data_IF_486996341131
#
_entry.id   IF_486996341131
#
_cell.length_a   1.000
_cell.length_b   1.000
_cell.length_c   1.000
_cell.angle_alpha   90.00
_cell.angle_beta   90.00
_cell.angle_gamma   90.00
#
_symmetry.space_group_name_H-M   'P 1'
#
loop_
_entity.id
_entity.type
_entity.pdbx_description
1 polymer ?
#
# COMPACT_ATOMS: atom_id res chain seq x y z
N UNK A 1 7.14 -11.31 30.66
CA UNK A 1 6.42 -10.77 28.98
C UNK A 1 5.51 -9.83 30.04
N UNK A 2 5.47 -8.82 29.82
CA UNK A 2 4.75 -7.37 30.29
C UNK A 2 3.38 -7.59 29.28
N UNK A 3 2.82 -7.68 30.11
CA UNK A 3 1.42 -7.36 29.03
C UNK A 3 0.32 -6.16 29.17
N UNK A 4 1.41 -5.81 28.21
CA UNK A 4 0.65 -4.63 27.64
C UNK A 4 -0.88 -4.88 26.80
N UNK A 5 -1.90 -4.40 27.48
CA UNK A 5 -3.26 -4.95 26.52
C UNK A 5 -3.60 -4.03 25.21
N UNK A 6 -2.97 -4.11 24.30
CA UNK A 6 -3.60 -3.55 22.51
C UNK A 6 -4.23 -2.29 22.88
N UNK A 7 -3.64 -1.16 22.67
CA UNK A 7 -5.03 -0.25 23.29
C UNK A 7 -5.45 -0.27 21.67
N UNK A 8 -6.73 0.77 21.94
CA UNK A 8 -7.93 1.01 20.78
C UNK A 8 -7.20 1.79 19.69
N UNK A 9 -6.04 2.85 19.86
CA UNK A 9 -5.65 3.87 19.26
C UNK A 9 -4.46 2.73 18.46
N UNK A 10 -3.88 1.85 18.70
CA UNK A 10 -3.37 0.99 17.91
C UNK A 10 -3.73 0.81 16.25
N UNK A 11 -5.24 -0.06 16.34
CA UNK A 11 -6.31 -0.15 15.77
C UNK A 11 -6.58 0.46 14.72
N UNK A 12 -6.91 2.14 15.09
CA UNK A 12 -6.74 3.27 14.33
C UNK A 12 -5.75 3.51 13.89
N UNK A 13 -4.77 3.38 14.40
CA UNK A 13 -2.84 3.55 13.41
C UNK A 13 -2.74 2.69 12.51
N UNK A 14 -3.36 1.08 12.63
CA UNK A 14 -3.15 0.27 11.74
C UNK A 14 -4.17 0.67 10.38
N UNK A 15 -5.88 0.69 10.66
CA UNK A 15 -6.22 1.39 9.80
C UNK A 15 -5.93 2.03 8.65
N UNK A 16 -5.40 3.51 9.48
CA UNK A 16 -4.95 4.69 8.85
C UNK A 16 -3.75 4.18 7.91
N UNK A 17 -3.01 3.40 8.29
CA UNK A 17 -1.67 2.76 7.61
C UNK A 17 -2.06 2.30 6.34
N UNK A 18 -3.32 1.01 6.62
CA UNK A 18 -3.54 0.83 5.49
C UNK A 18 -4.33 1.46 4.28
N UNK A 19 -5.65 2.14 5.02
CA UNK A 19 -5.81 3.07 3.68
C UNK A 19 -4.69 3.69 3.21
N UNK A 20 -3.97 4.62 3.72
CA UNK A 20 -3.06 5.66 3.15
C UNK A 20 -1.73 4.62 2.32
N UNK A 21 -1.38 3.41 2.69
CA UNK A 21 -0.87 2.72 1.10
C UNK A 21 -1.58 2.62 -0.03
N UNK A 22 -3.47 2.68 0.56
CA UNK A 22 -4.05 2.29 -0.94
C UNK A 22 -4.51 2.97 -2.07
N UNK A 23 -4.35 4.71 -1.55
CA UNK A 23 -5.00 5.67 -1.15
C UNK A 23 -4.24 6.21 -2.95
N UNK A 24 -2.70 6.16 -3.04
CA UNK A 24 -2.11 6.75 -4.26
C UNK A 24 -2.78 5.81 -5.23
N UNK A 25 -2.50 4.47 -5.36
CA UNK A 25 -2.58 3.24 -6.73
C UNK A 25 -3.93 3.50 -6.62
N UNK A 26 -5.20 3.27 -6.04
CA UNK A 26 -6.49 3.12 -5.89
C UNK A 26 -7.44 3.96 -5.90
N UNK A 27 -7.29 4.95 -5.10
CA UNK A 27 -8.11 6.12 -4.90
C UNK A 27 -7.97 7.07 -6.02
N UNK A 28 -6.85 7.54 -5.72
CA UNK A 28 -6.85 8.48 -7.24
C UNK A 28 -7.09 8.36 -8.39
N UNK A 29 -6.62 7.15 -8.93
CA UNK A 29 -7.07 7.13 -10.14
C UNK A 29 -8.47 6.51 -10.47
N UNK A 30 -8.71 6.11 -10.03
CA UNK A 30 -10.31 5.84 -9.57
C UNK A 30 -11.42 6.93 -9.36
N UNK A 31 -11.47 8.06 -8.63
CA UNK A 31 -12.32 9.19 -8.12
C UNK A 31 -11.86 10.06 -9.41
N UNK A 32 -10.27 10.56 -9.50
CA UNK A 32 -9.79 11.63 -10.03
C UNK A 32 -9.24 11.05 -11.64
N UNK A 33 -9.71 10.50 -12.04
CA UNK A 33 -9.49 9.48 -13.60
C UNK A 33 -8.70 10.70 -14.30
N UNK A 34 -9.69 11.50 -14.88
CA UNK A 34 -9.39 12.68 -15.86
C UNK A 34 -8.04 12.95 -15.86
N UNK A 35 -7.77 13.68 -14.80
CA UNK A 35 -7.11 14.44 -14.07
C UNK A 35 -5.55 13.63 -13.46
N UNK A 36 -5.71 12.32 -13.04
CA UNK A 36 -4.26 11.76 -13.25
C UNK A 36 -4.33 11.16 -14.78
N UNK A 37 -4.80 11.03 -15.79
CA UNK A 37 -4.48 10.78 -17.16
C UNK A 37 -4.12 12.10 -17.66
N UNK A 38 -4.53 13.38 -17.78
CA UNK A 38 -4.00 14.19 -17.79
C UNK A 38 -2.80 14.88 -17.50
N UNK A 39 -2.47 14.87 -15.92
CA UNK A 39 -1.28 15.37 -15.18
C UNK A 39 -0.01 14.24 -15.88
N UNK A 40 -0.26 12.72 -16.21
CA UNK A 40 0.74 11.92 -16.28
C UNK A 40 0.96 11.99 -17.57
N UNK A 41 0.03 12.33 -18.48
CA UNK A 41 0.23 12.39 -20.24
C UNK A 41 -0.16 10.59 -20.11
N UNK A 42 -1.29 9.92 -19.47
CA UNK A 42 -1.64 8.81 -20.07
C UNK A 42 -2.59 8.58 -20.62
N UNK A 43 -2.75 7.30 -21.38
CA UNK A 43 -4.25 6.78 -21.60
C UNK A 43 -4.70 5.67 -20.92
N UNK A 44 -6.17 5.46 -21.11
CA UNK A 44 -6.59 3.96 -20.33
C UNK A 44 -6.24 3.14 -20.55
N UNK A 45 -5.36 2.44 -21.23
CA UNK A 45 -4.51 1.21 -21.65
C UNK A 45 -3.19 1.44 -20.49
N UNK A 46 -2.47 2.51 -20.59
CA UNK A 46 -1.53 2.89 -20.31
C UNK A 46 -1.53 2.37 -18.49
N UNK A 47 -2.92 3.41 -18.51
CA UNK A 47 -3.58 3.65 -16.46
C UNK A 47 -3.84 2.25 -16.16
N UNK A 48 -4.07 0.85 -17.57
CA UNK A 48 -4.34 -0.63 -17.42
C UNK A 48 -3.16 -0.79 -17.02
N UNK A 49 -2.55 -1.00 -17.71
CA UNK A 49 -0.63 -1.85 -17.85
C UNK A 49 -0.65 -1.39 -16.33
N UNK A 50 0.05 -0.13 -15.81
CA UNK A 50 0.27 -0.05 -14.12
C UNK A 50 -0.46 -0.71 -13.77
N UNK A 51 -2.20 -1.19 -13.44
CA UNK A 51 -2.53 -1.86 -12.43
C UNK A 51 -1.89 -3.27 -12.90
N UNK A 52 -2.22 -3.71 -14.20
CA UNK A 52 -1.80 -4.66 -14.46
C UNK A 52 -0.11 -5.40 -13.45
N UNK A 53 1.09 -4.30 -13.54
CA UNK A 53 2.18 -4.89 -13.77
C UNK A 53 1.38 -4.62 -11.47
N UNK A 54 1.14 -3.38 -11.46
CA UNK A 54 0.66 -4.04 -9.19
C UNK A 54 0.41 -4.88 -9.14
N UNK A 55 -0.28 -5.47 -9.95
CA UNK A 55 -1.17 -7.26 -9.61
C UNK A 55 -0.12 -8.48 -9.55
N UNK A 56 0.59 -8.18 -10.51
CA UNK A 56 1.94 -9.06 -10.73
C UNK A 56 2.64 -8.89 -9.76
N UNK A 57 2.90 -8.12 -9.62
CA UNK A 57 4.20 -7.82 -8.45
C UNK A 57 3.61 -8.38 -7.05
N UNK A 58 1.68 -7.95 -6.72
CA UNK A 58 1.17 -8.10 -5.73
C UNK A 58 0.91 -9.52 -5.60
N UNK A 59 1.14 -10.22 -6.26
CA UNK A 59 0.82 -11.73 -6.54
C UNK A 59 2.17 -12.62 -6.28
N UNK A 60 3.39 -12.21 -6.87
CA UNK A 60 4.28 -12.64 -6.92
C UNK A 60 5.15 -12.15 -4.99
N UNK A 61 4.48 -10.65 -4.47
CA UNK A 61 4.70 -10.91 -2.84
C UNK A 61 4.06 -11.23 -1.73
N UNK A 62 3.11 -12.19 -2.74
CA UNK A 62 2.06 -12.78 -1.23
C UNK A 62 2.83 -13.87 -0.89
N UNK A 63 3.50 -14.86 -1.73
CA UNK A 63 4.46 -15.95 -1.47
C UNK A 63 5.67 -14.98 -0.47
N UNK A 64 6.35 -14.37 -0.69
CA UNK A 64 7.60 -13.85 0.51
C UNK A 64 6.55 -12.51 1.59
N UNK A 65 5.60 -12.48 1.07
CA UNK A 65 5.24 -11.59 2.67
C UNK A 65 5.07 -12.03 4.02
N UNK A 66 4.68 -13.83 4.22
CA UNK A 66 4.65 -14.47 4.96
C UNK A 66 5.67 -14.85 5.66
N UNK A 67 6.72 -15.34 5.26
CA UNK A 67 8.79 -15.12 5.73
C UNK A 67 8.76 -14.30 6.30
N UNK A 68 8.67 -12.95 5.56
CA UNK A 68 9.17 -11.49 5.95
C UNK A 68 8.31 -11.10 7.02
N UNK A 69 6.67 -11.39 7.11
CA UNK A 69 6.11 -11.03 8.20
C UNK A 69 6.38 -11.88 9.57
N UNK A 70 6.96 -13.01 9.57
CA UNK A 70 7.38 -14.36 10.74
C UNK A 70 9.04 -13.29 10.99
N UNK A 71 9.65 -12.68 10.04
CA UNK A 71 11.26 -12.62 10.41
C UNK A 71 11.07 -11.58 11.19
N UNK A 72 10.72 -10.50 10.55
CA UNK A 72 10.78 -8.82 11.06
C UNK A 72 9.63 -8.31 11.81
N UNK A 73 10.14 -8.18 12.56
CA UNK A 73 8.95 -6.99 13.64
C UNK A 73 7.94 -6.03 13.03
N UNK A 74 6.32 -6.21 13.13
CA UNK A 74 5.34 -5.84 11.56
C UNK A 74 5.46 -3.90 11.94
N UNK A 75 5.95 -3.38 12.90
CA UNK A 75 6.02 -2.04 13.11
C UNK A 75 7.24 -1.61 11.76
N UNK A 76 8.35 -2.07 12.27
CA UNK A 76 8.95 -1.73 10.91
C UNK A 76 8.93 -1.88 9.68
N UNK A 77 7.68 -3.33 9.36
CA UNK A 77 7.53 -3.32 7.98
C UNK A 77 6.15 -2.35 7.27
N UNK A 78 5.45 -2.02 8.45
CA UNK A 78 4.26 -1.25 7.83
C UNK A 78 5.22 0.44 7.85
N UNK A 79 6.32 0.88 8.85
CA UNK A 79 7.01 1.70 8.48
C UNK A 79 7.59 2.04 7.57
N UNK A 80 8.51 0.66 7.05
CA UNK A 80 9.05 1.01 5.32
C UNK A 80 7.93 0.87 4.17
N UNK A 81 6.66 0.83 4.46
CA UNK A 81 5.96 0.43 3.32
C UNK A 81 5.34 1.96 3.24
N UNK A 82 4.93 2.60 4.41
CA UNK A 82 4.36 3.86 4.26
C UNK A 82 5.20 4.81 3.66
N UNK A 83 7.03 4.43 4.16
CA UNK A 83 8.19 5.80 3.90
C UNK A 83 8.15 5.10 2.28
N UNK A 84 8.31 3.88 1.74
CA UNK A 84 7.95 3.67 0.47
C UNK A 84 6.85 3.89 -0.64
N UNK A 85 5.43 4.09 0.15
CA UNK A 85 4.10 4.93 -0.63
C UNK A 85 4.56 6.55 -0.88
N UNK A 86 5.09 7.03 0.15
CA UNK A 86 5.26 8.22 0.18
C UNK A 86 6.60 9.12 -0.26
N UNK A 87 7.83 7.92 -1.56
CA UNK A 87 8.64 7.97 -2.41
C UNK A 87 8.44 8.03 -3.57
N UNK A 88 6.96 7.54 -4.01
CA UNK A 88 6.49 7.66 -5.25
C UNK A 88 4.93 7.05 -5.10
#
# INVERSE_FOLDING_TARGET
>A
MNNTKPTWYYLVLLILAGEAVFILPFVLPRIFRPTVLEVFALDNTQLGLCFSVYGIIALASYLFGGPLADKYPPRKLIAIALWMTALG
#
